data_IF_234660554574
#
_entry.id   IF_234660554574
#
_cell.length_a   1.000
_cell.length_b   1.000
_cell.length_c   1.000
_cell.angle_alpha   90.00
_cell.angle_beta   90.00
_cell.angle_gamma   90.00
#
_symmetry.space_group_name_H-M   'P 1'
#
loop_
_entity.id
_entity.type
_entity.pdbx_description
1 polymer ?
#
# COMPACT_ATOMS: atom_id res chain seq x y z
N UNK A 1 27.17 24.75 24.55
CA UNK A 1 28.47 23.69 23.89
C UNK A 1 27.97 22.15 24.25
N UNK A 2 27.09 21.66 23.87
CA UNK A 2 27.33 20.80 22.30
C UNK A 2 28.23 19.48 22.08
N UNK A 3 28.25 18.09 21.75
CA UNK A 3 27.52 17.75 20.60
C UNK A 3 27.14 16.72 21.02
N UNK A 4 25.75 15.90 20.78
CA UNK A 4 24.91 15.52 19.86
C UNK A 4 25.22 14.26 19.25
N UNK A 5 23.98 13.23 18.89
CA UNK A 5 24.19 12.55 18.33
C UNK A 5 22.71 11.97 18.00
N UNK A 6 21.84 12.65 17.23
CA UNK A 6 20.06 12.35 16.55
C UNK A 6 20.57 12.28 15.43
N UNK A 7 20.08 11.44 15.18
CA UNK A 7 20.02 10.62 13.76
C UNK A 7 19.05 10.98 13.36
N UNK A 8 18.00 11.83 13.68
CA UNK A 8 16.55 12.33 12.62
C UNK A 8 17.63 13.45 11.30
N UNK A 9 17.72 12.71 10.27
CA UNK A 9 18.25 13.49 9.39
C UNK A 9 17.33 15.24 9.23
N UNK A 10 18.07 16.18 9.98
CA UNK A 10 17.55 17.41 10.25
C UNK A 10 17.47 17.72 8.17
N UNK A 11 15.88 17.40 8.12
CA UNK A 11 15.59 18.54 6.63
C UNK A 11 15.92 19.87 6.95
N UNK A 12 17.25 20.10 6.47
CA UNK A 12 17.49 21.59 6.38
C UNK A 12 17.18 21.92 5.21
N UNK A 13 17.08 23.64 5.23
CA UNK A 13 16.81 23.91 4.05
C UNK A 13 17.47 23.62 2.46
N UNK A 14 16.84 22.38 1.80
CA UNK A 14 17.59 21.85 0.78
C UNK A 14 17.16 20.04 1.07
N UNK A 15 16.90 19.55 1.90
CA UNK A 15 16.43 18.23 2.17
C UNK A 15 15.53 17.60 0.86
N UNK A 16 15.81 16.05 1.10
CA UNK A 16 14.80 15.58 -0.51
C UNK A 16 14.11 14.38 0.91
N UNK A 17 12.64 13.88 0.83
CA UNK A 17 12.40 12.97 1.10
C UNK A 17 12.20 12.29 -0.11
N UNK A 18 12.42 10.94 0.46
CA UNK A 18 12.10 9.86 -0.98
C UNK A 18 11.20 9.18 -0.66
N UNK A 19 9.85 9.31 -1.38
CA UNK A 19 8.55 8.46 -0.84
C UNK A 19 8.71 7.11 -2.28
N UNK A 20 8.26 5.76 -1.74
CA UNK A 20 7.94 4.72 -2.15
C UNK A 20 6.73 4.04 -2.27
N UNK A 21 6.52 3.89 -3.61
CA UNK A 21 5.25 3.28 -4.22
C UNK A 21 5.31 2.22 -5.13
N UNK A 22 3.80 1.49 -5.72
CA UNK A 22 3.89 0.76 -6.30
C UNK A 22 3.98 1.35 -8.26
N UNK A 23 4.02 2.68 -8.49
CA UNK A 23 4.67 2.83 -9.72
C UNK A 23 3.16 3.70 -10.28
N UNK A 24 3.28 3.58 -11.64
CA UNK A 24 2.08 3.55 -12.61
C UNK A 24 1.37 4.79 -11.99
N UNK A 25 -0.14 4.29 -13.03
CA UNK A 25 -1.17 5.65 -12.67
C UNK A 25 -1.41 5.99 -11.37
N UNK A 26 -1.06 4.89 -10.31
CA UNK A 26 -1.10 5.08 -8.66
C UNK A 26 -0.47 5.92 -8.27
N UNK A 27 0.99 5.63 -8.53
CA UNK A 27 2.01 6.66 -8.29
C UNK A 27 2.20 7.83 -8.53
N UNK A 28 1.83 8.05 -9.91
CA UNK A 28 1.64 9.57 -10.65
C UNK A 28 0.58 10.22 -9.67
N UNK A 29 -0.81 9.45 -8.90
CA UNK A 29 -1.89 10.02 -8.58
C UNK A 29 -1.44 10.69 -7.18
N UNK A 30 0.08 9.42 -6.49
CA UNK A 30 0.43 10.18 -5.33
C UNK A 30 0.83 11.57 -5.48
N UNK A 31 2.23 11.61 -6.64
CA UNK A 31 2.68 12.69 -7.13
C UNK A 31 1.59 14.22 -7.17
N UNK A 32 0.80 13.67 -7.78
CA UNK A 32 -0.10 14.95 -7.80
C UNK A 32 -0.82 15.43 -6.63
N UNK A 33 -1.07 14.74 -5.74
CA UNK A 33 -2.18 14.95 -4.90
C UNK A 33 -1.64 15.04 -3.35
N UNK A 34 -0.46 14.63 -3.44
CA UNK A 34 0.29 14.31 -2.17
C UNK A 34 1.96 15.27 -2.02
N UNK A 35 1.89 14.82 -2.90
CA UNK A 35 4.14 15.29 -3.30
C UNK A 35 4.13 16.37 -3.75
N UNK A 36 3.25 16.98 -4.92
CA UNK A 36 3.45 18.51 -5.57
C UNK A 36 3.01 19.22 -4.98
N UNK A 37 1.47 19.52 -3.89
CA UNK A 37 1.63 20.17 -3.05
C UNK A 37 2.46 20.35 -1.77
N UNK A 38 2.54 18.91 -1.20
CA UNK A 38 3.81 19.27 -0.02
C UNK A 38 5.10 20.24 -0.17
N UNK A 39 5.65 19.25 -1.40
CA UNK A 39 7.30 20.18 -2.30
C UNK A 39 6.78 21.66 -2.14
N UNK A 40 5.73 21.90 -2.70
CA UNK A 40 5.48 23.80 -2.86
C UNK A 40 4.62 24.44 -1.31
N UNK A 41 4.89 23.73 -0.36
CA UNK A 41 4.48 24.33 1.20
C UNK A 41 5.42 24.82 1.89
N UNK A 42 6.08 23.20 1.98
CA UNK A 42 7.19 23.23 2.50
C UNK A 42 8.77 23.46 2.19
N UNK A 43 8.74 23.84 0.55
CA UNK A 43 9.65 24.04 0.18
C UNK A 43 11.41 22.90 0.28
N UNK A 44 10.47 21.21 0.77
CA UNK A 44 11.35 20.08 0.94
C UNK A 44 11.19 19.73 -0.80
N UNK A 45 12.20 19.23 -1.40
CA UNK A 45 12.32 18.04 -2.57
C UNK A 45 11.60 17.09 -2.12
N UNK A 46 10.63 16.45 -3.09
CA UNK A 46 10.21 14.95 -2.83
C UNK A 46 10.83 14.38 -3.98
N UNK A 47 11.27 13.12 -3.97
CA UNK A 47 11.70 11.76 -4.62
C UNK A 47 10.88 11.02 -4.20
N UNK A 48 9.94 9.92 -6.06
CA UNK A 48 9.68 9.19 -6.08
C UNK A 48 10.12 8.14 -6.26
N UNK A 49 10.14 6.90 -5.65
CA UNK A 49 10.74 5.36 -6.15
C UNK A 49 9.41 4.45 -6.45
N UNK A 50 9.38 3.56 -7.58
CA UNK A 50 8.92 2.89 -7.67
C UNK A 50 9.50 1.31 -7.27
N UNK A 51 8.62 0.48 -6.36
CA UNK A 51 8.71 -0.75 -6.24
C UNK A 51 7.73 -1.74 -6.72
N UNK A 52 8.40 -3.19 -5.99
CA UNK A 52 7.37 -4.27 -6.22
C UNK A 52 6.31 -4.61 -4.80
N UNK A 53 6.25 -3.88 -3.64
CA UNK A 53 5.79 -4.63 -2.46
C UNK A 53 6.76 -5.26 -2.20
N UNK A 54 6.39 -5.73 -1.01
CA UNK A 54 7.01 -6.91 -0.07
C UNK A 54 7.92 -6.14 0.79
N UNK A 55 8.58 -6.91 1.66
CA UNK A 55 9.63 -6.14 2.49
C UNK A 55 11.27 -6.27 2.50
N UNK A 56 11.85 -7.25 1.35
CA UNK A 56 12.83 -8.07 1.08
C UNK A 56 13.91 -6.76 0.53
N UNK A 57 13.65 -5.27 0.06
CA UNK A 57 14.15 -4.36 0.07
C UNK A 57 14.01 -3.36 1.41
N UNK A 58 13.12 -3.21 2.19
CA UNK A 58 13.55 -2.54 2.90
C UNK A 58 14.02 -3.32 4.01
N UNK A 59 14.03 -4.01 4.27
CA UNK A 59 14.97 -5.67 5.42
C UNK A 59 16.02 -5.23 5.06
N UNK A 60 16.72 -5.39 3.16
CA UNK A 60 18.28 -5.00 3.29
C UNK A 60 18.55 -3.78 3.60
N UNK A 61 17.90 -2.93 3.44
CA UNK A 61 18.27 -1.56 3.39
C UNK A 61 18.20 -1.52 4.96
N UNK A 62 17.50 -1.58 5.94
CA UNK A 62 17.58 -1.39 7.28
C UNK A 62 19.09 -2.12 7.84
N UNK A 63 19.26 -3.47 7.45
CA UNK A 63 20.19 -4.25 7.96
C UNK A 63 21.36 -4.07 7.53
N UNK A 64 21.45 -3.38 6.56
CA UNK A 64 22.72 -3.00 6.17
C UNK A 64 23.22 -1.29 6.44
N UNK A 65 22.16 -0.54 6.99
CA UNK A 65 22.37 0.67 7.42
C UNK A 65 22.67 1.75 6.78
N UNK A 66 21.87 1.02 5.22
CA UNK A 66 22.02 2.06 4.19
C UNK A 66 20.27 2.57 3.77
N UNK A 67 19.99 3.31 4.30
CA UNK A 67 18.70 3.41 4.32
C UNK A 67 18.61 5.00 3.55
N UNK A 68 17.68 5.04 2.69
CA UNK A 68 17.41 5.72 1.23
C UNK A 68 16.15 6.24 1.32
N UNK A 69 14.86 5.27 1.84
CA UNK A 69 14.23 5.11 1.96
C UNK A 69 13.64 5.92 3.16
N UNK A 70 12.19 7.26 2.63
CA UNK A 70 11.81 8.20 4.14
C UNK A 70 10.47 7.37 4.23
N UNK A 71 9.66 7.28 3.15
CA UNK A 71 8.40 6.91 3.41
C UNK A 71 7.71 5.83 2.38
N UNK A 72 7.53 4.91 2.88
CA UNK A 72 6.92 3.41 2.34
C UNK A 72 5.54 3.39 2.28
N UNK A 73 5.14 3.16 1.08
CA UNK A 73 3.13 2.59 0.89
C UNK A 73 3.73 1.31 1.04
N UNK A 74 3.10 0.77 1.65
CA UNK A 74 2.98 -0.45 2.23
C UNK A 74 1.35 -1.26 2.49
N UNK A 75 1.48 -2.63 1.70
CA UNK A 75 0.05 -3.29 2.13
C UNK A 75 -0.05 -3.55 3.62
N UNK A 76 -1.23 -3.90 3.99
CA UNK A 76 -1.55 -3.67 5.59
C UNK A 76 -0.93 -5.00 5.79
N UNK A 77 -0.77 -6.09 5.47
CA UNK A 77 0.03 -7.17 6.15
C UNK A 77 1.47 -7.19 6.19
N UNK A 78 2.28 -6.15 4.99
CA UNK A 78 3.52 -6.49 5.11
C UNK A 78 3.70 -4.71 6.51
N UNK A 79 2.76 -3.93 6.21
CA UNK A 79 2.52 -3.00 7.04
C UNK A 79 3.13 -3.83 9.05
N UNK A 80 2.01 -4.07 9.03
CA UNK A 80 1.97 -4.93 10.45
C UNK A 80 3.45 -6.11 10.77
N UNK A 81 4.03 -7.17 9.73
CA UNK A 81 5.19 -7.96 9.94
C UNK A 81 6.42 -6.70 10.14
N UNK A 82 6.50 -5.55 8.96
CA UNK A 82 7.97 -4.53 9.22
C UNK A 82 7.70 -3.82 10.69
N UNK A 83 6.91 -3.67 11.07
CA UNK A 83 6.68 -2.77 12.39
C UNK A 83 6.71 -4.02 13.92
N UNK A 84 6.36 -5.21 13.53
CA UNK A 84 6.68 -6.25 14.50
C UNK A 84 8.32 -6.65 14.15
N UNK A 85 9.00 -6.72 13.14
CA UNK A 85 10.13 -7.06 13.01
C UNK A 85 11.35 -5.51 13.28
N UNK A 86 10.53 -4.44 13.84
CA UNK A 86 11.26 -3.55 14.29
C UNK A 86 11.76 -2.64 12.78
N UNK A 87 11.45 -3.05 11.45
CA UNK A 87 11.79 -2.44 10.25
C UNK A 87 11.31 -1.07 9.94
N UNK A 88 10.62 -0.44 11.03
CA UNK A 88 9.24 0.71 10.60
C UNK A 88 9.83 1.71 12.01
N UNK A 89 9.55 2.93 11.97
CA UNK A 89 9.18 3.71 13.22
C UNK A 89 8.53 3.87 13.41
N UNK A 90 8.01 3.77 14.80
CA UNK A 90 6.92 4.31 15.56
C UNK A 90 5.96 5.53 15.52
N UNK A 91 4.93 5.41 14.61
CA UNK A 91 4.37 6.97 14.47
C UNK A 91 3.36 7.49 16.09
N UNK A 92 3.72 6.74 17.12
CA UNK A 92 1.83 7.00 18.54
C UNK A 92 2.72 8.24 19.02
N UNK A 93 4.28 8.63 18.86
CA UNK A 93 4.46 9.85 19.31
C UNK A 93 4.51 11.75 18.88
N UNK A 94 3.84 11.00 17.31
CA UNK A 94 3.20 11.98 16.20
C UNK A 94 1.49 12.53 16.37
N UNK A 95 1.55 13.60 16.39
CA UNK A 95 -0.30 13.67 16.77
C UNK A 95 -0.75 14.22 15.43
N UNK A 96 -1.24 13.53 15.01
CA UNK A 96 -1.88 13.24 13.32
C UNK A 96 -3.13 14.91 13.29
N UNK A 97 -3.05 15.73 12.23
CA UNK A 97 -3.87 17.14 11.97
C UNK A 97 -4.78 16.71 12.01
N UNK A 98 -6.12 17.33 12.82
CA UNK A 98 -7.41 17.46 12.50
C UNK A 98 -7.66 17.23 11.15
N UNK A 99 -8.56 16.94 10.44
CA UNK A 99 -9.34 17.06 8.82
C UNK A 99 -9.68 18.29 8.97
N UNK A 100 -10.04 18.84 7.39
CA UNK A 100 -10.16 20.29 7.06
C UNK A 100 -11.72 20.81 7.70
N UNK A 101 -12.07 20.08 7.98
CA UNK A 101 -13.48 20.30 8.91
C UNK A 101 -13.66 20.42 10.55
N UNK A 102 -12.27 19.52 10.58
CA UNK A 102 -11.94 20.29 12.03
C UNK A 102 -12.36 17.99 13.35
N UNK A 103 -12.42 17.68 11.99
CA UNK A 103 -12.86 15.85 12.72
C UNK A 103 -11.14 15.20 13.31
N UNK A 104 -11.85 15.18 14.12
CA UNK A 104 -10.51 13.97 14.77
C UNK A 104 -9.77 13.21 13.98
N UNK A 105 -8.86 12.71 13.72
CA UNK A 105 -8.04 11.70 13.01
C UNK A 105 -8.74 10.52 13.20
N UNK A 106 -9.05 10.03 14.36
CA UNK A 106 -9.54 8.70 14.94
C UNK A 106 -11.16 8.68 14.45
N UNK A 107 -11.71 9.54 14.04
CA UNK A 107 -13.14 9.58 13.31
C UNK A 107 -12.78 9.78 11.90
N UNK A 108 -11.96 10.39 11.56
CA UNK A 108 -11.94 10.67 10.07
C UNK A 108 -11.63 9.33 8.80
N UNK A 109 -10.53 8.73 9.73
CA UNK A 109 -9.96 7.36 9.50
C UNK A 109 -10.65 6.02 9.45
N UNK A 110 -10.85 5.31 8.45
CA UNK A 110 -11.54 4.09 8.42
C UNK A 110 -10.91 3.09 9.32
N UNK A 111 -12.01 2.34 10.75
CA UNK A 111 -11.63 1.26 11.51
C UNK A 111 -10.75 0.64 11.22
N UNK A 112 -9.43 0.48 12.12
CA UNK A 112 -8.17 -0.37 12.00
C UNK A 112 -7.00 -0.03 10.93
N UNK A 113 -7.47 1.21 10.45
CA UNK A 113 -6.11 2.04 8.67
C UNK A 113 -5.37 2.85 9.98
N UNK A 114 -5.63 3.25 10.81
CA UNK A 114 -4.58 3.82 12.13
C UNK A 114 -3.57 2.79 12.92
N UNK A 115 -2.26 2.65 12.33
CA UNK A 115 -1.61 1.42 12.91
C UNK A 115 -0.36 2.23 14.14
N UNK A 116 0.23 1.53 14.47
CA UNK A 116 1.62 2.28 15.35
C UNK A 116 2.68 2.45 14.84
N UNK A 117 2.97 1.89 13.39
CA UNK A 117 3.81 2.37 12.70
C UNK A 117 3.36 3.14 10.81
N UNK A 118 2.24 3.02 10.87
CA UNK A 118 1.87 3.48 9.85
C UNK A 118 0.02 4.29 9.92
N UNK A 119 -0.31 4.81 8.80
CA UNK A 119 -1.21 5.24 8.45
C UNK A 119 -1.88 4.81 7.20
N UNK A 120 -3.35 4.38 7.44
CA UNK A 120 -3.82 4.24 5.72
C UNK A 120 -3.94 5.01 4.76
N UNK A 121 -3.74 5.30 3.70
CA UNK A 121 -3.69 6.26 2.77
C UNK A 121 -4.69 6.04 1.22
N UNK A 122 -4.89 5.02 1.25
CA UNK A 122 -5.92 4.14 0.15
C UNK A 122 -6.72 2.92 1.08
N UNK A 123 -7.90 2.75 0.16
CA UNK A 123 -8.82 2.13 0.21
C UNK A 123 -8.85 1.58 -1.20
N UNK A 124 -8.47 -0.21 -1.75
CA UNK A 124 -8.32 -0.73 -2.82
C UNK A 124 -9.20 -1.95 -2.62
N UNK A 125 -9.28 -2.25 -4.17
CA UNK A 125 -9.95 -3.77 -4.44
C UNK A 125 -9.43 -4.43 -5.44
N UNK A 126 -8.86 -6.02 -5.21
CA UNK A 126 -8.33 -6.83 -5.94
C UNK A 126 -9.56 -7.26 -6.73
N UNK A 127 -9.97 -6.72 -8.52
CA UNK A 127 -11.02 -7.54 -9.20
C UNK A 127 -10.75 -8.01 -9.85
N UNK A 128 -12.02 -9.18 -10.70
CA UNK A 128 -12.03 -9.57 -12.02
C UNK A 128 -12.66 -8.57 -12.94
N UNK A 129 -11.42 -8.01 -13.67
CA UNK A 129 -12.04 -8.15 -15.18
C UNK A 129 -11.72 -8.54 -16.15
N UNK A 130 -13.04 -8.30 -17.56
CA UNK A 130 -12.68 -8.95 -18.53
C UNK A 130 -12.81 -8.24 -19.80
N UNK A 131 -12.56 -8.75 -20.80
CA UNK A 131 -12.63 -8.42 -21.68
C UNK A 131 -14.07 -8.53 -22.64
N UNK A 132 -14.97 -7.47 -22.88
CA UNK A 132 -16.65 -7.39 -23.20
C UNK A 132 -16.52 -7.37 -24.61
N UNK A 133 -15.78 -7.62 -25.07
CA UNK A 133 -15.54 -8.23 -26.94
C UNK A 133 -15.00 -9.83 -26.78
N UNK A 134 -14.55 -10.25 -26.17
CA UNK A 134 -14.69 -11.57 -25.94
C UNK A 134 -16.10 -12.33 -25.25
N UNK A 135 -16.81 -11.39 -24.77
CA UNK A 135 -17.92 -12.43 -24.63
C UNK A 135 -19.62 -11.59 -24.48
N UNK A 136 -19.83 -11.05 -25.94
CA UNK A 136 -20.87 -10.97 -26.52
C UNK A 136 -22.49 -11.06 -25.80
N UNK A 137 -22.28 -12.33 -25.16
CA UNK A 137 -23.53 -13.11 -24.46
C UNK A 137 -23.44 -13.18 -22.50
N UNK A 138 -23.29 -14.58 -22.49
CA UNK A 138 -22.77 -14.57 -21.09
C UNK A 138 -21.56 -13.96 -20.71
N UNK A 139 -21.48 -13.14 -19.46
CA UNK A 139 -20.34 -12.54 -18.51
C UNK A 139 -19.70 -12.98 -17.82
N UNK A 140 -18.74 -13.24 -17.51
CA UNK A 140 -18.42 -13.58 -15.72
C UNK A 140 -18.52 -12.52 -14.81
N UNK A 141 -18.97 -13.03 -14.01
CA UNK A 141 -20.07 -12.23 -12.97
C UNK A 141 -19.55 -12.47 -11.58
N UNK A 142 -19.19 -13.83 -11.10
CA UNK A 142 -18.05 -14.36 -9.87
C UNK A 142 -16.96 -14.94 -10.07
N UNK A 143 -16.54 -14.94 -8.81
CA UNK A 143 -15.36 -15.57 -8.57
C UNK A 143 -15.32 -17.05 -9.58
N UNK A 144 -16.21 -17.85 -9.26
CA UNK A 144 -16.57 -19.00 -9.71
C UNK A 144 -16.01 -18.99 -11.54
N UNK A 145 -16.88 -18.12 -11.80
CA UNK A 145 -16.57 -17.78 -13.29
C UNK A 145 -14.74 -17.96 -13.82
N UNK A 146 -14.32 -16.81 -13.58
CA UNK A 146 -12.83 -17.00 -13.70
C UNK A 146 -12.26 -18.50 -13.51
N UNK A 147 -12.55 -19.21 -12.69
CA UNK A 147 -11.96 -20.60 -13.16
C UNK A 147 -12.76 -21.35 -13.82
N UNK A 148 -13.92 -21.49 -14.63
CA UNK A 148 -14.58 -21.83 -15.77
C UNK A 148 -13.99 -21.95 -16.79
N UNK A 149 -13.31 -22.56 -17.37
CA UNK A 149 -12.33 -22.55 -18.51
C UNK A 149 -13.44 -22.79 -20.03
N UNK A 150 -14.60 -23.64 -19.72
CA UNK A 150 -15.32 -24.45 -20.61
C UNK A 150 -16.43 -23.17 -20.97
N UNK A 151 -17.07 -22.32 -20.38
CA UNK A 151 -17.92 -21.29 -20.20
C UNK A 151 -17.17 -20.34 -20.60
N UNK A 152 -16.15 -20.11 -20.05
CA UNK A 152 -16.10 -18.34 -20.58
C UNK A 152 -14.21 -18.99 -20.86
N UNK A 153 -13.94 -19.68 -22.45
CA UNK A 153 -12.52 -19.53 -22.65
C UNK A 153 -11.84 -18.50 -22.74
N UNK A 154 -10.70 -18.47 -22.98
CA UNK A 154 -8.98 -17.57 -22.32
C UNK A 154 -8.30 -17.55 -21.73
N UNK A 155 -6.89 -16.63 -21.87
CA UNK A 155 -6.17 -16.40 -21.27
C UNK A 155 -6.40 -16.03 -19.56
N UNK A 156 -5.89 -15.86 -18.92
CA UNK A 156 -5.97 -15.16 -17.65
C UNK A 156 -5.09 -14.99 -17.30
N UNK A 157 -4.58 -13.56 -16.33
CA UNK A 157 -3.60 -12.98 -16.10
C UNK A 157 -3.64 -13.08 -14.36
N UNK A 158 -2.89 -13.27 -13.93
CA UNK A 158 -2.83 -13.34 -12.38
C UNK A 158 -1.42 -12.74 -11.75
N UNK A 159 -1.81 -12.16 -10.52
CA UNK A 159 -0.94 -11.27 -10.03
C UNK A 159 0.29 -12.50 -9.70
N UNK A 160 1.65 -12.23 -9.48
CA UNK A 160 2.41 -13.17 -9.10
C UNK A 160 3.36 -13.69 -7.65
N UNK A 161 1.84 -13.39 -7.26
CA UNK A 161 1.67 -13.80 -5.49
C UNK A 161 0.15 -13.95 -5.04
N UNK A 162 0.25 -15.03 -4.37
CA UNK A 162 -0.98 -15.69 -3.66
C UNK A 162 -1.87 -15.05 -3.10
N UNK A 163 -1.85 -13.39 -2.50
CA UNK A 163 -2.85 -12.89 -1.57
C UNK A 163 -4.01 -12.27 -2.98
N UNK A 164 -4.85 -12.52 -2.53
CA UNK A 164 -6.51 -12.49 -3.09
C UNK A 164 -6.51 -13.85 -4.22
N UNK A 165 -5.32 -14.23 -4.93
CA UNK A 165 -5.49 -15.52 -5.70
C UNK A 165 -6.15 -16.75 -4.70
N UNK A 166 -5.17 -16.87 -3.35
CA UNK A 166 -6.15 -18.38 -2.66
C UNK A 166 -7.08 -17.90 -2.60
N UNK A 167 -7.62 -16.86 -2.22
CA UNK A 167 -8.75 -16.38 -1.46
C UNK A 167 -10.23 -16.81 -2.38
N UNK A 168 -9.68 -16.58 -3.65
CA UNK A 168 -10.62 -16.42 -4.94
C UNK A 168 -10.74 -17.95 -5.03
N UNK A 169 -9.91 -18.67 -5.04
CA UNK A 169 -9.42 -20.04 -5.44
C UNK A 169 -10.69 -21.22 -4.97
N UNK A 170 -10.80 -20.93 -3.46
CA UNK A 170 -11.30 -20.87 -2.21
C UNK A 170 -12.50 -21.00 -2.45
N UNK A 171 -12.99 -19.33 -2.47
CA UNK A 171 -14.33 -18.75 -2.81
C UNK A 171 -15.17 -19.68 -4.52
N UNK A 172 -14.13 -19.87 -5.16
CA UNK A 172 -14.39 -20.59 -6.65
C UNK A 172 -15.12 -21.95 -6.38
N UNK A 173 -14.18 -22.83 -5.33
CA UNK A 173 -14.64 -24.41 -5.06
C UNK A 173 -15.57 -24.49 -3.73
N UNK A 174 -16.07 -22.84 -3.61
CA UNK A 174 -17.68 -23.26 -2.70
C UNK A 174 -17.50 -22.87 -1.13
N UNK A 175 -16.69 -22.40 -0.77
CA UNK A 175 -15.72 -22.06 0.10
C UNK A 175 -17.14 -20.40 0.66
N UNK A 176 -18.11 -20.23 1.54
CA UNK A 176 -18.44 -18.63 1.41
C UNK A 176 -17.51 -17.65 2.06
N UNK A 177 -17.81 -16.55 1.36
CA UNK A 177 -16.59 -15.20 1.31
C UNK A 177 -16.10 -14.86 2.55
N UNK A 178 -17.12 -15.02 3.46
CA UNK A 178 -17.05 -15.11 5.19
C UNK A 178 -16.32 -16.13 5.82
N UNK A 179 -16.12 -17.14 5.44
CA UNK A 179 -15.49 -18.35 5.64
C UNK A 179 -14.23 -18.75 5.61
N UNK A 180 -13.28 -18.00 4.28
CA UNK A 180 -12.40 -18.23 3.66
C UNK A 180 -10.97 -18.41 4.88
N UNK A 181 -10.86 -17.63 5.34
CA UNK A 181 -9.93 -17.60 6.65
C UNK A 181 -10.07 -18.25 7.91
N UNK A 182 -11.51 -19.44 7.83
CA UNK A 182 -12.02 -20.29 8.68
C UNK A 182 -11.77 -22.05 7.92
N UNK A 183 -10.87 -22.02 6.94
CA UNK A 183 -10.86 -23.20 6.27
C UNK A 183 -9.14 -23.63 6.54
#
# INVERSE_FOLDING_TARGET
>A
TVVVASAAPSLAEGGSVTVVSFGGSYGESIKQAFLAPFQRESSIKTNMVDYNGGLGELSAQVETGNVTWDVVDLEMQDLVRACDDGLLETLTKLRLPDAADGTDPKADFVEGTLQDSGVGNIIWSTVIAFNDDMFPGDKPSKMADFFDLERFPGKRGLMKKPQAVLEWALIADGVDAKDVYDV
#
